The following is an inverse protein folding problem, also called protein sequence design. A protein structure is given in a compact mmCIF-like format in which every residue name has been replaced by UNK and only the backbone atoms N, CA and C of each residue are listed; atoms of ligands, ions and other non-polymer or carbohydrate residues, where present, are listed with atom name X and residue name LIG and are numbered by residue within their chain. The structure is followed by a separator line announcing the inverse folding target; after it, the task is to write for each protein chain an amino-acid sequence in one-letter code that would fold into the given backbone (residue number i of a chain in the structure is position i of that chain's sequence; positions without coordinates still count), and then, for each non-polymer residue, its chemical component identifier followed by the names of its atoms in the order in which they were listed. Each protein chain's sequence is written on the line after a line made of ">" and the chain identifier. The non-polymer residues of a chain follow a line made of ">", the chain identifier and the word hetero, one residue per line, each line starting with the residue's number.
data_IF_455224861997
#
_entry.id   IF_455224861997
#
_cell.length_a   1.000
_cell.length_b   1.000
_cell.length_c   1.000
_cell.angle_alpha   90.00
_cell.angle_beta   90.00
_cell.angle_gamma   90.00
#
_symmetry.space_group_name_H-M   'P 1'
#
loop_
_entity.id
_entity.type
_entity.pdbx_description
1 polymer ?
#
# COMPACT_ATOMS: atom_id res chain seq x y z
N UNK A 1 9.23 -9.32 -6.92
CA UNK A 1 8.68 -9.86 -5.05
C UNK A 1 8.84 -11.00 -4.15
N UNK A 2 9.19 -11.88 -5.25
CA UNK A 2 9.48 -13.23 -4.27
C UNK A 2 10.66 -13.34 -3.17
N UNK A 3 11.59 -12.47 -3.89
CA UNK A 3 12.80 -12.55 -2.61
C UNK A 3 12.62 -11.67 -1.09
N UNK A 4 11.48 -10.69 -1.23
CA UNK A 4 10.78 -10.18 0.13
C UNK A 4 9.70 -11.14 0.58
N UNK A 5 8.85 -12.12 -0.23
CA UNK A 5 7.98 -12.88 0.34
C UNK A 5 8.65 -14.02 0.98
N UNK A 6 9.89 -14.67 0.60
CA UNK A 6 10.62 -15.51 1.01
C UNK A 6 11.28 -15.52 2.70
N UNK A 7 11.58 -14.23 2.84
CA UNK A 7 12.81 -13.63 3.72
C UNK A 7 11.49 -13.26 5.01
N UNK A 8 10.21 -12.73 4.59
CA UNK A 8 9.12 -12.78 5.46
C UNK A 8 8.65 -13.67 5.98
N UNK A 9 8.57 -14.73 5.03
CA UNK A 9 8.24 -16.22 5.72
C UNK A 9 9.34 -16.34 6.69
N UNK A 10 10.62 -16.25 6.11
CA UNK A 10 11.47 -17.28 7.17
C UNK A 10 11.61 -16.26 8.49
N UNK A 11 11.57 -14.89 8.17
CA UNK A 11 11.45 -14.47 9.68
C UNK A 11 10.37 -14.45 10.36
N UNK A 12 8.86 -14.77 9.95
CA UNK A 12 7.55 -14.76 10.44
C UNK A 12 8.04 -16.83 10.99
N UNK A 13 8.34 -17.51 10.22
CA UNK A 13 8.61 -18.86 11.09
C UNK A 13 9.62 -19.19 11.95
N UNK A 14 10.61 -18.50 12.13
CA UNK A 14 11.95 -18.50 12.49
C UNK A 14 11.61 -18.24 14.28
N UNK A 15 10.40 -17.24 14.10
CA UNK A 15 9.72 -16.79 15.57
C UNK A 15 8.53 -17.46 15.83
N UNK A 16 7.89 -18.84 14.98
CA UNK A 16 6.73 -19.37 15.32
C UNK A 16 5.51 -18.16 15.40
N UNK A 17 5.86 -17.09 14.38
CA UNK A 17 4.33 -16.28 14.25
C UNK A 17 3.83 -16.44 13.37
N UNK A 18 4.09 -17.54 12.42
CA UNK A 18 2.79 -17.80 11.35
C UNK A 18 1.38 -18.35 11.97
N UNK A 19 1.27 -18.20 13.31
CA UNK A 19 0.42 -18.70 14.22
C UNK A 19 -0.77 -17.65 13.93
N UNK A 20 0.00 -16.35 14.09
CA UNK A 20 -1.07 -14.88 14.49
C UNK A 20 -1.41 -14.49 13.27
N UNK A 21 -0.64 -15.24 12.26
CA UNK A 21 -0.51 -14.37 10.38
C UNK A 21 -1.80 -14.56 9.45
N UNK A 22 -3.20 -15.41 10.39
CA UNK A 22 -4.11 -15.27 9.88
C UNK A 22 -4.55 -14.08 9.03
N UNK A 23 -5.19 -14.05 7.73
CA UNK A 23 -5.93 -13.29 7.15
C UNK A 23 -6.54 -12.21 7.79
N UNK A 24 -7.43 -12.27 8.51
CA UNK A 24 -8.00 -11.27 9.40
C UNK A 24 -6.97 -10.17 10.26
N UNK A 25 -6.12 -11.14 10.60
CA UNK A 25 -5.05 -10.01 11.56
C UNK A 25 -4.26 -9.67 11.06
N UNK A 26 -3.80 -10.10 9.64
CA UNK A 26 -2.77 -9.22 8.75
C UNK A 26 -3.14 -7.75 8.16
N UNK A 27 -4.48 -8.24 7.87
CA UNK A 27 -5.38 -7.31 7.16
C UNK A 27 -5.50 -5.65 8.33
N UNK A 28 -5.72 -6.26 9.49
CA UNK A 28 -6.05 -5.36 10.54
C UNK A 28 -4.14 -4.95 10.93
N UNK A 29 -3.35 -5.66 10.93
CA UNK A 29 -1.88 -5.01 10.92
C UNK A 29 -1.49 -3.77 9.84
N UNK A 30 -2.13 -4.46 8.42
CA UNK A 30 -1.76 -3.38 7.82
C UNK A 30 -2.83 -1.85 7.82
N UNK A 31 -3.66 -2.08 8.03
CA UNK A 31 -4.52 -1.09 8.72
C UNK A 31 -3.49 0.33 9.30
N UNK A 32 -3.23 -0.89 10.72
CA UNK A 32 -2.25 -0.43 11.80
C UNK A 32 -0.94 0.68 11.06
N UNK A 33 -0.07 -0.08 10.59
CA UNK A 33 0.87 0.88 9.81
C UNK A 33 0.51 1.86 8.97
N UNK A 34 -0.71 1.62 8.17
CA UNK A 34 -0.99 2.71 7.07
C UNK A 34 -1.77 3.89 8.34
N UNK A 35 -2.53 3.68 9.28
CA UNK A 35 -2.85 4.97 10.77
C UNK A 35 -1.42 5.65 10.74
N UNK A 36 -0.61 4.63 10.86
CA UNK A 36 0.90 5.54 11.50
C UNK A 36 1.22 6.28 10.06
N UNK A 37 1.63 5.62 8.85
CA UNK A 37 2.35 6.48 7.67
C UNK A 37 1.02 7.63 7.92
N UNK A 38 -0.14 7.83 7.81
CA UNK A 38 -1.17 8.80 8.02
C UNK A 38 -0.94 9.93 9.14
N UNK A 39 -0.31 9.60 10.20
CA UNK A 39 0.08 10.80 11.07
C UNK A 39 1.20 11.45 11.32
N UNK A 40 1.98 11.11 10.14
CA UNK A 40 3.13 12.29 9.66
C UNK A 40 2.74 12.86 8.24
N UNK A 41 1.44 12.84 8.15
CA UNK A 41 0.29 14.19 7.11
C UNK A 41 -0.69 14.67 7.20
N UNK A 42 -0.99 14.18 8.75
CA UNK A 42 -2.15 14.76 8.93
C UNK A 42 -2.94 16.16 9.76
N UNK A 43 -1.76 16.83 10.30
CA UNK A 43 -1.84 18.36 10.13
C UNK A 43 -0.77 19.00 9.09
N UNK A 44 -0.42 18.58 7.92
CA UNK A 44 -0.03 19.28 7.27
C UNK A 44 -0.48 19.74 5.94
N UNK A 45 0.08 20.80 5.74
CA UNK A 45 -0.91 21.67 4.57
C UNK A 45 -0.31 20.78 3.27
N UNK A 46 -0.77 21.28 2.22
CA UNK A 46 -0.79 20.44 0.40
C UNK A 46 0.64 20.59 0.58
N UNK A 47 1.51 21.93 0.56
CA UNK A 47 3.09 22.60 0.47
C UNK A 47 3.66 21.64 1.45
N UNK A 48 3.52 21.68 2.75
CA UNK A 48 4.41 20.91 3.55
C UNK A 48 4.80 19.67 3.45
N UNK A 49 3.04 18.83 3.18
CA UNK A 49 3.13 17.04 2.63
C UNK A 49 4.06 17.01 1.37
N UNK A 50 4.64 17.89 0.29
CA UNK A 50 5.48 17.89 -0.50
C UNK A 50 6.88 18.08 -0.20
N UNK A 51 6.83 18.97 1.09
CA UNK A 51 8.31 19.42 1.50
C UNK A 51 8.43 18.98 2.72
N UNK A 52 8.58 17.88 3.60
CA UNK A 52 8.88 16.76 4.48
C UNK A 52 10.29 17.45 4.78
N UNK A 53 10.93 17.52 6.02
CA UNK A 53 12.28 17.64 6.54
C UNK A 53 12.35 16.20 6.58
N UNK A 54 14.13 16.16 6.17
CA UNK A 54 14.57 14.78 6.76
C UNK A 54 14.64 13.97 7.66
N UNK A 55 13.91 13.90 9.30
CA UNK A 55 13.74 13.25 9.81
C UNK A 55 12.26 13.01 9.52
N UNK A 56 11.39 13.29 8.97
CA UNK A 56 9.99 13.06 8.79
C UNK A 56 9.71 12.34 7.89
N UNK A 57 10.90 12.60 6.84
CA UNK A 57 10.86 11.61 5.54
C UNK A 57 11.26 10.26 5.92
N UNK A 58 12.58 10.39 7.07
CA UNK A 58 12.68 9.11 7.24
C UNK A 58 11.74 7.93 7.95
N UNK A 59 11.02 8.32 8.61
CA UNK A 59 10.33 8.24 9.66
C UNK A 59 9.15 7.81 8.51
N UNK A 60 8.41 8.41 7.49
CA UNK A 60 7.39 8.20 6.47
C UNK A 60 8.16 6.82 5.57
N UNK A 61 9.41 6.53 5.14
CA UNK A 61 10.33 6.08 4.35
C UNK A 61 9.65 4.47 5.55
N UNK A 62 10.05 4.03 6.92
CA UNK A 62 10.04 3.19 7.82
C UNK A 62 8.25 2.57 7.46
N UNK A 63 7.52 3.58 7.48
CA UNK A 63 6.05 3.15 7.53
C UNK A 63 5.25 2.65 6.14
N UNK A 64 6.00 3.35 5.43
CA UNK A 64 5.78 2.36 3.87
C UNK A 64 6.24 1.61 3.80
N UNK A 65 7.26 0.92 4.34
CA UNK A 65 8.53 -0.43 4.35
C UNK A 65 7.25 -1.28 5.13
N UNK A 66 6.83 -0.90 6.36
CA UNK A 66 6.07 -1.83 7.17
C UNK A 66 4.26 -1.86 6.51
N UNK A 67 3.78 -0.87 5.74
CA UNK A 67 2.46 -1.25 4.98
C UNK A 67 3.47 -2.04 3.80
N UNK A 68 4.26 -2.80 3.12
CA UNK A 68 4.68 -3.24 2.21
C UNK A 68 5.05 -4.38 2.84
N UNK A 69 5.46 -4.71 3.99
CA UNK A 69 5.73 -5.94 4.63
C UNK A 69 4.33 -6.50 5.03
N UNK A 70 3.40 -5.88 5.63
CA UNK A 70 2.00 -7.04 5.67
C UNK A 70 1.26 -7.07 4.53
N UNK A 71 1.12 -5.82 3.64
CA UNK A 71 1.19 -6.13 2.31
C UNK A 71 0.90 -7.56 1.53
N UNK A 72 2.41 -7.58 1.49
CA UNK A 72 3.05 -8.38 0.96
C UNK A 72 2.61 -10.00 1.65
N UNK A 73 2.82 -10.06 3.15
CA UNK A 73 2.53 -11.25 3.57
C UNK A 73 1.00 -11.71 3.80
N UNK A 74 0.00 -10.55 3.48
CA UNK A 74 -1.32 -10.46 3.31
C UNK A 74 -1.57 -10.89 2.04
N UNK A 75 -0.92 -11.07 0.88
CA UNK A 75 -0.93 -11.06 -0.25
C UNK A 75 -0.71 -12.93 -0.48
N UNK A 76 0.51 -12.82 0.23
CA UNK A 76 1.37 -14.11 0.73
C UNK A 76 0.46 -15.12 0.76
N UNK A 77 -0.56 -14.85 2.23
CA UNK A 77 -1.43 -15.91 2.51
C UNK A 77 -2.24 -16.41 2.03
N UNK A 78 -3.01 -15.43 1.10
CA UNK A 78 -3.86 -15.63 0.19
C UNK A 78 -3.81 -15.95 -1.00
N UNK A 79 -2.49 -15.98 -1.56
CA UNK A 79 -2.25 -16.44 -3.08
C UNK A 79 -2.46 -15.63 -3.86
N UNK A 80 -2.16 -13.96 -3.57
CA UNK A 80 -2.35 -13.25 -4.58
C UNK A 80 -1.19 -12.81 -5.09
N UNK A 81 -0.63 -12.39 -5.89
CA UNK A 81 0.08 -11.61 -6.70
C UNK A 81 -0.31 -10.45 -7.04
N UNK A 82 -0.02 -9.34 -5.78
CA UNK A 82 -0.47 -7.92 -6.03
C UNK A 82 0.32 -7.54 -7.19
N UNK A 83 1.20 -7.41 -8.15
CA UNK A 83 1.69 -6.75 -8.88
C UNK A 83 0.74 -7.15 -10.39
N UNK A 84 0.68 -8.33 -10.20
CA UNK A 84 -0.36 -8.59 -11.12
C UNK A 84 -1.75 -8.04 -11.32
N UNK A 85 -2.37 -8.07 -9.66
CA UNK A 85 -3.24 -7.61 -9.71
C UNK A 85 -3.75 -6.49 -9.84
N UNK A 86 -2.22 -5.61 -9.08
CA UNK A 86 -2.27 -4.25 -9.91
C UNK A 86 -2.45 -3.42 -11.17
N UNK A 87 -1.49 -4.78 -12.29
CA UNK A 87 -1.28 -4.14 -13.57
C UNK A 87 -3.20 -4.40 -14.28
N UNK A 88 -3.55 -5.59 -13.41
CA UNK A 88 -5.35 -5.75 -14.11
C UNK A 88 -6.04 -4.54 -13.57
N UNK A 89 -5.57 -4.27 -12.75
CA UNK A 89 -6.20 -2.81 -12.17
C UNK A 89 -5.91 -1.30 -12.76
N UNK A 90 -4.91 -1.58 -12.64
CA UNK A 90 -4.88 -0.74 -14.25
C UNK A 90 -5.33 -0.58 -15.23
N UNK A 91 -5.32 -1.50 -15.87
CA UNK A 91 -5.62 -1.77 -17.26
C UNK A 91 -7.71 -1.30 -17.23
N UNK A 92 -7.70 -1.95 -15.96
CA UNK A 92 -9.14 -1.35 -15.59
C UNK A 92 -9.80 -0.11 -15.65
N UNK A 93 -8.56 0.97 -14.85
CA UNK A 93 -9.03 1.98 -14.83
C UNK A 93 -8.54 2.88 -15.95
N UNK A 94 -7.55 2.05 -17.08
CA UNK A 94 -7.50 3.36 -18.57
C UNK A 94 -8.74 2.80 -19.12
N UNK A 95 -9.64 1.58 -19.12
CA UNK A 95 -10.64 1.64 -20.13
C UNK A 95 -11.70 2.48 -19.20
N UNK A 96 -11.63 2.84 -17.86
CA UNK A 96 -12.71 3.60 -17.38
C UNK A 96 -12.53 5.06 -17.00
N UNK A 97 -10.99 5.36 -17.44
CA UNK A 97 -10.54 6.56 -17.29
C UNK A 97 -9.95 7.42 -18.28
N UNK A 98 -10.17 7.67 -19.56
CA UNK A 98 -9.62 7.71 -20.65
C UNK A 98 -9.13 9.13 -20.83
N UNK A 99 -7.59 9.15 -21.47
CA UNK A 99 -6.67 10.16 -20.90
C UNK A 99 -7.63 11.36 -21.54
N UNK A 100 -7.71 11.03 -23.01
CA UNK A 100 -8.78 12.36 -23.78
C UNK A 100 -9.63 13.13 -23.00
N UNK A 101 -10.14 12.21 -22.17
CA UNK A 101 -11.56 12.64 -21.58
C UNK A 101 -11.12 13.68 -20.18
N UNK A 102 -10.15 13.30 -19.48
CA UNK A 102 -9.77 12.83 -18.08
C UNK A 102 -8.74 14.16 -17.75
N UNK A 103 -7.76 14.35 -19.01
CA UNK A 103 -6.72 14.87 -18.59
C UNK A 103 -6.80 16.18 -18.48
N UNK A 104 -6.34 16.76 -16.74
CA UNK A 104 -6.60 17.80 -15.90
C UNK A 104 -8.37 17.91 -15.37
N UNK A 105 -8.79 17.12 -15.04
CA UNK A 105 -9.78 16.78 -14.53
C UNK A 105 -10.32 16.10 -13.24
N UNK A 106 -10.11 16.23 -12.39
CA UNK A 106 -10.53 15.42 -11.31
C UNK A 106 -12.35 14.65 -11.65
N UNK A 107 -12.95 14.83 -12.65
CA UNK A 107 -14.54 14.68 -12.73
C UNK A 107 -14.29 13.33 -12.66
N UNK A 108 -15.40 12.12 -11.94
CA UNK A 108 -15.84 10.77 -12.07
C UNK A 108 -15.91 10.51 -13.26
N UNK A 109 -16.00 8.87 -13.97
CA UNK A 109 -16.34 8.40 -14.85
C UNK A 109 -17.78 8.49 -15.43
N UNK A 110 -18.36 8.90 -14.26
CA UNK A 110 -20.01 8.98 -14.23
C UNK A 110 -20.32 10.29 -14.84
N UNK A 111 -19.33 11.54 -14.95
CA UNK A 111 -19.67 12.66 -15.05
C UNK A 111 -19.04 13.06 -16.65
N UNK A 112 -18.63 12.58 -17.67
CA UNK A 112 -17.95 12.74 -19.13
C UNK A 112 -19.42 13.07 -19.46
N UNK A 113 -20.34 13.54 -19.42
CA UNK A 113 -21.73 13.95 -20.20
C UNK A 113 -21.66 15.32 -20.14
#
# INVERSE_FOLDING_TARGET
>A
MESLKQKLREFAKARDWEQFHSPKNLVMALNVEVAELMEHFQWLTQDRSRNLDVETRKKVRQEIGDVMVYLVRLADELGVDPVAAAEEKISVNEAKYPAEKVRGSSRKYNEYE
#
